data_IF_419649842559
#
_entry.id   IF_419649842559
#
_cell.length_a   1.000
_cell.length_b   1.000
_cell.length_c   1.000
_cell.angle_alpha   90.00
_cell.angle_beta   90.00
_cell.angle_gamma   90.00
#
_symmetry.space_group_name_H-M   'P 1'
#
loop_
_entity.id
_entity.type
_entity.pdbx_description
1 polymer ?
#
# COMPACT_ATOMS: atom_id res chain seq x y z
N UNK A 1 -5.66 -3.28 -13.31
CA UNK A 1 -4.03 -2.94 -12.46
C UNK A 1 -4.30 -3.21 -11.36
N UNK A 2 -3.56 -4.17 -10.27
CA UNK A 2 -3.75 -4.14 -9.08
C UNK A 2 -3.33 -2.64 -8.56
N UNK A 3 -3.43 -2.07 -7.64
CA UNK A 3 -3.17 -1.21 -6.91
C UNK A 3 -1.49 -1.33 -6.31
N UNK A 4 -0.67 -2.12 -7.14
CA UNK A 4 1.06 -2.21 -6.95
C UNK A 4 1.77 -1.27 -7.72
N UNK A 5 2.65 -0.66 -7.54
CA UNK A 5 3.46 -0.10 -8.24
C UNK A 5 4.50 -0.59 -8.38
N UNK A 6 4.20 -0.75 -10.37
CA UNK A 6 5.53 -1.63 -10.80
C UNK A 6 7.01 -1.47 -10.99
N UNK A 7 7.08 0.04 -10.52
CA UNK A 7 8.85 -0.11 -10.13
C UNK A 7 9.12 -0.40 -8.39
N UNK A 8 8.19 -0.14 -7.89
CA UNK A 8 8.77 -0.48 -6.73
C UNK A 8 8.52 -2.11 -5.63
N UNK A 9 7.68 -2.14 -6.40
CA UNK A 9 6.95 -3.61 -6.14
C UNK A 9 5.84 -3.47 -4.75
N UNK A 10 5.48 -1.98 -4.42
CA UNK A 10 4.86 -1.66 -3.31
C UNK A 10 3.22 -2.02 -3.37
N UNK A 11 2.74 -3.29 -2.72
CA UNK A 11 1.77 -3.71 -2.38
C UNK A 11 0.80 -2.82 -1.25
N UNK A 12 -0.88 -3.34 -1.23
CA UNK A 12 -1.19 -3.33 -0.26
C UNK A 12 -0.78 -4.64 0.82
N UNK A 13 -0.40 -4.69 2.16
CA UNK A 13 -0.84 -5.30 2.90
C UNK A 13 -1.73 -5.41 4.14
N UNK A 14 -2.45 -6.40 4.40
CA UNK A 14 -3.39 -6.37 5.43
C UNK A 14 -2.53 -6.50 7.17
N UNK A 15 -3.27 -5.67 8.08
CA UNK A 15 -2.80 -5.84 9.59
C UNK A 15 -3.86 -5.44 10.21
N UNK A 16 -3.39 -4.46 11.40
CA UNK A 16 -4.72 -4.30 12.67
C UNK A 16 -4.27 -3.13 13.17
N UNK A 17 -4.67 -2.60 13.35
CA UNK A 17 -4.90 -0.85 14.22
C UNK A 17 -5.33 -1.59 15.64
N UNK A 18 -3.77 -1.15 16.94
CA UNK A 18 -4.44 -1.39 18.14
C UNK A 18 -5.03 0.20 19.21
N UNK A 19 -6.08 0.04 18.88
CA UNK A 19 -6.43 1.13 20.31
C UNK A 19 -5.61 1.37 21.84
N UNK A 20 -5.94 2.33 22.25
CA UNK A 20 -5.35 2.38 23.78
C UNK A 20 -5.91 1.32 24.42
N UNK A 21 -7.07 0.37 24.72
CA UNK A 21 -7.27 -0.48 25.28
C UNK A 21 -6.72 -1.89 24.44
N UNK A 22 -6.24 -1.79 23.30
CA UNK A 22 -5.87 -3.23 23.32
C UNK A 22 -6.12 -4.11 22.23
N UNK A 23 -7.42 -3.79 21.53
CA UNK A 23 -8.42 -3.92 20.84
C UNK A 23 -7.50 -3.90 19.41
N UNK A 24 -7.74 -5.12 18.74
CA UNK A 24 -7.13 -5.13 17.53
C UNK A 24 -7.79 -5.18 16.15
N UNK A 25 -8.15 -3.95 15.75
CA UNK A 25 -8.83 -4.18 14.18
C UNK A 25 -8.69 -4.23 13.11
N UNK A 26 -9.40 -4.85 12.27
CA UNK A 26 -8.57 -5.02 10.45
C UNK A 26 -8.39 -3.58 10.06
N UNK A 27 -7.10 -3.55 9.47
CA UNK A 27 -6.75 -2.26 8.68
C UNK A 27 -5.96 -2.64 7.40
N UNK A 28 -6.17 -2.50 6.19
CA UNK A 28 -5.43 -2.49 5.18
C UNK A 28 -4.44 -1.37 4.79
N UNK A 29 -3.09 -1.79 4.68
CA UNK A 29 -2.02 -0.62 4.63
C UNK A 29 -2.04 -0.40 3.47
N UNK A 30 -2.66 0.64 3.04
CA UNK A 30 -2.08 1.05 1.17
C UNK A 30 -0.60 1.81 1.07
N UNK A 31 0.02 1.29 0.28
CA UNK A 31 1.45 2.18 -0.01
C UNK A 31 0.87 3.80 -0.76
N UNK A 32 1.41 4.34 -0.72
CA UNK A 32 1.57 5.96 -1.38
C UNK A 32 1.96 5.61 -2.63
N UNK A 33 1.27 5.35 -3.69
CA UNK A 33 1.11 5.17 -5.23
C UNK A 33 0.76 6.47 -5.49
N UNK A 34 2.07 7.32 -6.30
CA UNK A 34 1.57 8.35 -6.92
C UNK A 34 1.42 7.92 -8.36
N UNK A 35 0.47 8.63 -9.90
CA UNK A 35 0.37 8.58 -10.60
C UNK A 35 1.42 9.55 -11.46
N UNK A 36 2.81 8.82 -12.10
CA UNK A 36 3.80 9.30 -12.26
C UNK A 36 3.37 8.78 -14.12
N UNK A 37 4.38 9.86 -15.35
CA UNK A 37 4.41 9.64 -16.27
C UNK A 37 5.92 9.30 -16.30
N UNK A 38 6.04 7.78 -16.39
CA UNK A 38 7.93 7.30 -16.77
C UNK A 38 7.95 7.17 -17.70
N UNK A 39 9.20 7.44 -18.32
CA UNK A 39 9.68 6.66 -19.72
C UNK A 39 9.94 5.28 -19.11
N UNK A 40 9.43 3.79 -19.63
CA UNK A 40 9.53 3.09 -19.56
C UNK A 40 10.40 2.21 -20.70
N UNK A 41 11.39 1.58 -20.41
CA UNK A 41 11.90 1.06 -22.08
C UNK A 41 12.50 1.43 -23.28
N UNK A 42 12.38 3.22 -22.71
CA UNK A 42 13.20 4.39 -23.76
C UNK A 42 12.12 4.95 -24.77
#
# INVERSE_FOLDING_TARGET
MAKGCEICGKTATIGRQVTHWMKRNRRVFKPNIQKVRALIDG
#
